data_IF_130066730682
#
_entry.id   IF_130066730682
#
_cell.length_a   1.000
_cell.length_b   1.000
_cell.length_c   1.000
_cell.angle_alpha   90.00
_cell.angle_beta   90.00
_cell.angle_gamma   90.00
#
_symmetry.space_group_name_H-M   'P 1'
#
loop_
_entity.id
_entity.type
_entity.pdbx_description
1 polymer ?
#
# COMPACT_ATOMS: atom_id res chain seq x y z
N UNK A 1 23.33 -3.84 69.38
CA UNK A 1 22.54 -4.58 68.37
C UNK A 1 22.17 -3.90 66.82
N UNK A 2 22.87 -3.64 65.82
CA UNK A 2 22.77 -2.98 64.31
C UNK A 2 22.03 -3.72 63.48
N UNK A 3 20.64 -3.67 63.27
CA UNK A 3 20.26 -4.43 62.37
C UNK A 3 20.16 -3.87 60.91
N UNK A 4 21.07 -4.09 60.21
CA UNK A 4 21.04 -3.43 58.66
C UNK A 4 19.90 -4.28 57.60
N UNK A 5 19.47 -3.25 57.33
CA UNK A 5 18.44 -3.58 55.86
C UNK A 5 19.10 -3.72 54.43
N UNK A 6 19.33 -4.54 53.90
CA UNK A 6 19.98 -5.06 52.81
C UNK A 6 18.85 -4.82 52.00
N UNK A 7 18.74 -3.62 51.12
CA UNK A 7 17.91 -3.48 50.32
C UNK A 7 18.43 -4.57 48.94
N UNK A 8 17.59 -5.27 48.88
CA UNK A 8 17.37 -6.07 47.34
C UNK A 8 17.63 -4.85 46.18
N UNK A 9 18.57 -4.70 45.35
CA UNK A 9 18.64 -4.15 43.99
C UNK A 9 17.57 -5.43 43.14
N UNK A 10 16.52 -5.13 43.00
CA UNK A 10 16.23 -6.14 41.82
C UNK A 10 16.22 -5.26 40.30
N UNK A 11 17.38 -5.77 39.67
CA UNK A 11 18.05 -5.49 38.23
C UNK A 11 16.88 -6.39 37.31
N UNK A 12 16.09 -5.30 36.70
CA UNK A 12 15.00 -5.62 35.96
C UNK A 12 16.01 -5.43 34.70
N UNK A 13 16.23 -6.72 34.22
CA UNK A 13 16.76 -6.82 32.44
C UNK A 13 15.68 -6.50 31.95
N UNK A 14 15.08 -5.44 30.84
CA UNK A 14 14.36 -4.97 29.99
C UNK A 14 14.76 -6.10 28.51
N UNK A 15 14.36 -6.74 28.52
CA UNK A 15 15.02 -7.62 27.02
C UNK A 15 14.54 -6.45 26.11
N UNK A 16 14.95 -5.83 25.60
CA UNK A 16 14.80 -5.28 24.37
C UNK A 16 14.51 -6.56 23.29
N UNK A 17 12.98 -6.39 22.95
CA UNK A 17 13.10 -7.22 22.08
C UNK A 17 12.85 -6.67 20.59
N UNK A 18 13.59 -6.43 19.93
CA UNK A 18 13.67 -5.73 18.41
C UNK A 18 12.65 -6.33 17.88
N UNK A 19 11.46 -5.35 17.51
CA UNK A 19 10.84 -5.08 16.82
C UNK A 19 10.94 -5.34 15.24
N UNK A 20 9.97 -6.54 14.41
CA UNK A 20 10.56 -6.86 12.66
C UNK A 20 9.65 -6.71 12.39
N UNK A 21 9.48 -5.97 10.85
CA UNK A 21 8.84 -6.19 9.77
C UNK A 21 9.07 -7.02 8.79
N UNK A 22 8.13 -8.17 8.75
CA UNK A 22 7.69 -9.15 7.33
C UNK A 22 6.97 -8.79 6.40
N UNK A 23 7.98 -8.61 5.53
CA UNK A 23 7.03 -8.25 4.37
C UNK A 23 7.58 -9.06 2.93
N UNK A 24 6.21 -9.04 1.89
CA UNK A 24 5.82 -9.75 0.68
C UNK A 24 5.22 -9.59 -0.46
N UNK A 25 5.66 -9.25 -1.25
CA UNK A 25 4.49 -8.66 -2.43
C UNK A 25 4.20 -9.71 -3.26
N UNK A 26 3.23 -9.61 -4.20
CA UNK A 26 2.25 -10.63 -5.38
C UNK A 26 2.28 -9.38 -6.00
N UNK A 27 2.36 -9.55 -7.50
CA UNK A 27 1.80 -9.00 -8.81
C UNK A 27 1.64 -9.77 -9.69
N UNK A 28 0.45 -9.72 -10.41
CA UNK A 28 -0.34 -10.38 -11.62
C UNK A 28 -1.07 -10.06 -12.32
N UNK A 29 -1.14 -9.83 -14.04
CA UNK A 29 -1.72 -9.17 -14.73
C UNK A 29 -3.78 -9.53 -14.62
N UNK A 30 -3.65 -10.85 -13.69
CA UNK A 30 -5.65 -11.18 -14.04
C UNK A 30 -5.92 -11.98 -15.60
N UNK A 31 -7.39 -11.47 -16.03
CA UNK A 31 -7.38 -11.19 -16.92
C UNK A 31 -7.33 -9.98 -18.25
N UNK A 32 -6.34 -9.39 -17.63
CA UNK A 32 -6.26 -8.04 -18.01
C UNK A 32 -5.15 -8.62 -19.36
N UNK A 33 -4.99 -7.47 -20.37
CA UNK A 33 -3.87 -7.98 -21.89
C UNK A 33 -2.44 -7.47 -21.07
N UNK A 34 -2.55 -6.73 -20.63
CA UNK A 34 -1.10 -5.90 -19.92
C UNK A 34 -1.07 -5.91 -18.51
N UNK A 35 -0.05 -5.94 -17.78
CA UNK A 35 0.24 -5.90 -16.66
C UNK A 35 0.48 -4.08 -16.56
N UNK A 36 -0.06 -3.34 -15.92
CA UNK A 36 0.19 -1.81 -15.76
C UNK A 36 0.09 -1.82 -14.67
N UNK A 37 0.15 -2.64 -13.39
CA UNK A 37 0.51 -1.95 -11.77
C UNK A 37 1.94 -2.61 -11.40
N UNK A 38 2.09 -1.99 -10.84
CA UNK A 38 3.62 -1.97 -10.30
C UNK A 38 3.67 -2.22 -8.38
N UNK A 39 4.46 -3.04 -7.75
CA UNK A 39 4.77 -2.87 -6.88
C UNK A 39 6.55 -2.31 -6.24
N UNK A 40 6.47 -1.71 -5.58
CA UNK A 40 7.91 -1.15 -4.89
C UNK A 40 7.98 -2.22 -3.20
N UNK A 41 9.24 -2.90 -2.91
CA UNK A 41 9.71 -3.48 -2.26
C UNK A 41 11.05 -3.66 -2.25
N UNK A 42 12.02 -3.52 -1.23
CA UNK A 42 13.25 -4.14 -1.28
C UNK A 42 14.05 -2.53 -1.63
N UNK A 43 13.53 -1.12 -2.10
CA UNK A 43 14.18 -0.38 -2.87
C UNK A 43 14.22 -1.25 -4.67
N UNK A 44 13.30 -1.82 -4.80
CA UNK A 44 12.75 -2.25 -5.86
C UNK A 44 11.57 -2.73 -6.64
N UNK A 45 11.67 -1.58 -8.23
CA UNK A 45 10.06 -1.81 -8.84
C UNK A 45 9.87 -2.87 -9.61
N UNK A 46 8.94 -3.63 -8.87
CA UNK A 46 8.25 -4.84 -10.10
C UNK A 46 7.07 -4.78 -10.48
N UNK A 47 6.89 -4.91 -12.01
CA UNK A 47 5.75 -5.24 -12.95
C UNK A 47 5.71 -6.45 -13.60
N UNK A 48 6.62 -7.18 -13.03
CA UNK A 48 6.26 -8.91 -13.83
C UNK A 48 5.25 -9.69 -13.53
N UNK A 49 4.49 -9.82 -14.40
CA UNK A 49 3.21 -10.74 -14.23
C UNK A 49 3.40 -12.16 -13.47
N UNK A 50 2.72 -12.47 -12.67
CA UNK A 50 2.82 -13.92 -11.71
C UNK A 50 3.92 -13.52 -10.88
N UNK A 51 4.39 -12.55 -10.30
CA UNK A 51 5.51 -13.02 -9.53
C UNK A 51 5.07 -12.86 -7.93
N UNK A 52 5.72 -13.49 -7.15
CA UNK A 52 5.48 -13.09 -6.42
C UNK A 52 6.93 -13.43 -5.47
N UNK A 53 7.24 -12.34 -4.69
CA UNK A 53 8.81 -11.79 -3.95
C UNK A 53 9.16 -12.86 -3.34
N UNK A 54 10.17 -13.46 -2.70
CA UNK A 54 10.68 -13.70 -1.39
C UNK A 54 10.45 -12.95 -0.33
N UNK A 55 10.11 -13.26 0.78
CA UNK A 55 10.04 -12.91 2.17
C UNK A 55 11.45 -11.88 2.54
N UNK A 56 11.06 -10.71 2.88
CA UNK A 56 12.21 -9.59 3.21
C UNK A 56 11.70 -9.50 5.14
N UNK A 57 12.54 -8.91 5.95
CA UNK A 57 12.33 -8.48 6.93
C UNK A 57 13.79 -7.61 7.22
N UNK A 58 13.26 -6.77 8.06
CA UNK A 58 13.55 -5.49 8.62
C UNK A 58 13.04 -5.10 10.11
N UNK A 59 14.25 -4.75 10.83
CA UNK A 59 14.02 -4.12 12.36
C UNK A 59 13.41 -2.48 11.91
N UNK A 60 12.79 -2.65 13.22
CA UNK A 60 12.13 -1.31 12.93
C UNK A 60 12.82 -0.39 13.07
N UNK A 61 13.98 -0.08 13.49
CA UNK A 61 15.48 0.97 13.23
C UNK A 61 15.75 1.10 11.70
N UNK A 62 15.02 0.16 10.79
CA UNK A 62 16.27 0.44 9.46
C UNK A 62 14.99 0.67 8.39
N UNK A 63 15.12 2.15 7.80
CA UNK A 63 14.06 2.45 7.09
C UNK A 63 13.51 1.75 5.75
N UNK A 64 12.16 1.40 5.77
CA UNK A 64 11.86 0.86 4.77
C UNK A 64 10.62 1.31 3.77
N UNK A 65 10.33 0.78 3.12
CA UNK A 65 8.94 1.68 1.94
C UNK A 65 8.36 0.50 1.33
N UNK A 66 7.20 0.21 1.44
CA UNK A 66 6.78 -0.80 0.49
C UNK A 66 5.30 0.11 0.03
N UNK A 67 4.92 0.05 -1.53
CA UNK A 67 3.97 0.83 -2.33
C UNK A 67 3.47 0.05 -3.36
N UNK A 68 2.30 -0.11 -3.94
CA UNK A 68 1.61 -0.03 -4.74
C UNK A 68 1.36 0.90 -5.90
N UNK A 69 1.27 1.06 -7.34
CA UNK A 69 1.20 1.66 -7.94
C UNK A 69 0.26 1.03 -9.01
N UNK A 70 -1.12 1.65 -9.74
CA UNK A 70 -1.92 1.48 -10.64
C UNK A 70 -2.03 1.99 -11.95
N UNK A 71 -1.47 1.71 -13.04
CA UNK A 71 -1.71 2.82 -13.94
C UNK A 71 -2.74 2.59 -14.36
N UNK A 72 -3.43 3.51 -14.97
CA UNK A 72 -4.80 4.18 -15.15
C UNK A 72 -4.97 3.80 -16.66
N UNK A 73 -6.26 2.37 -16.76
CA UNK A 73 -5.95 2.11 -18.10
C UNK A 73 -6.85 2.56 -19.38
N UNK A 74 -6.62 3.84 -19.13
CA UNK A 74 -7.92 4.73 -20.18
C UNK A 74 -6.36 5.64 -20.73
N UNK A 75 -5.75 5.82 -19.86
CA UNK A 75 -4.19 6.48 -19.87
C UNK A 75 -3.22 6.13 -21.11
N UNK A 76 -2.30 6.90 -22.02
CA UNK A 76 -1.52 6.32 -22.72
C UNK A 76 -0.25 5.82 -21.46
N UNK A 77 0.47 4.34 -22.18
CA UNK A 77 1.50 3.74 -21.34
C UNK A 77 1.15 3.82 -20.34
N UNK A 78 0.21 3.41 -19.51
CA UNK A 78 -0.53 2.90 -17.76
C UNK A 78 0.77 2.78 -17.25
N UNK A 79 1.70 1.43 -18.05
CA UNK A 79 2.31 0.54 -17.25
C UNK A 79 3.69 1.47 -17.04
N UNK A 80 4.20 2.13 -18.10
CA UNK A 80 5.25 3.35 -17.70
C UNK A 80 4.93 4.19 -16.70
N UNK A 81 3.43 4.64 -16.43
CA UNK A 81 3.16 5.92 -15.65
C UNK A 81 3.59 4.96 -14.52
N UNK A 82 2.68 3.87 -13.83
CA UNK A 82 3.20 3.39 -12.55
C UNK A 82 4.13 2.94 -12.38
N UNK A 83 5.53 2.60 -13.44
CA UNK A 83 6.86 2.10 -12.88
C UNK A 83 7.24 3.52 -12.65
N UNK A 84 7.48 4.42 -13.70
CA UNK A 84 8.07 5.92 -13.03
C UNK A 84 7.72 6.27 -11.69
N UNK A 85 5.84 6.42 -11.38
CA UNK A 85 5.96 6.62 -9.63
C UNK A 85 6.22 6.29 -9.03
N UNK A 86 6.75 5.02 -8.91
CA UNK A 86 7.33 3.69 -8.36
C UNK A 86 8.68 4.15 -8.30
N UNK A 87 9.45 4.58 -9.30
CA UNK A 87 10.88 4.79 -9.12
C UNK A 87 10.60 6.51 -8.60
N UNK A 88 10.06 7.42 -8.84
CA UNK A 88 10.18 8.42 -8.21
C UNK A 88 10.47 8.30 -6.75
N UNK A 89 9.36 7.49 -6.15
CA UNK A 89 9.55 7.20 -4.98
C UNK A 89 10.53 6.75 -4.43
N UNK A 90 11.03 5.61 -4.89
CA UNK A 90 12.38 4.97 -4.67
C UNK A 90 13.72 6.29 -4.55
N UNK A 91 13.70 6.96 -5.57
CA UNK A 91 14.96 7.73 -5.62
C UNK A 91 14.84 8.87 -4.53
N UNK A 92 13.30 9.14 -3.82
CA UNK A 92 13.85 10.02 -3.01
C UNK A 92 14.22 9.12 -1.46
N UNK A 93 15.57 10.15 -0.92
CA UNK A 93 16.13 9.33 -0.20
C UNK A 93 15.49 9.93 1.19
N UNK A 94 14.31 10.80 1.33
CA UNK A 94 13.05 11.14 2.38
C UNK A 94 12.72 11.16 2.47
N UNK A 95 12.06 9.59 1.79
CA UNK A 95 10.63 9.13 1.85
C UNK A 95 9.34 10.03 3.43
N UNK A 96 10.15 9.63 4.43
CA UNK A 96 9.37 11.01 5.28
C UNK A 96 8.97 12.11 5.07
N UNK A 97 9.64 12.71 3.97
CA UNK A 97 9.32 14.25 3.35
C UNK A 97 8.99 14.70 2.12
N UNK A 98 8.60 13.32 1.42
CA UNK A 98 8.20 13.10 -0.19
C UNK A 98 6.81 13.64 0.06
N UNK A 99 7.09 14.57 -1.15
CA UNK A 99 5.56 15.39 -1.54
C UNK A 99 5.29 14.81 -2.85
N UNK A 100 4.12 14.85 -3.11
CA UNK A 100 3.32 14.35 -4.06
C UNK A 100 3.59 15.35 -5.51
N UNK A 101 3.88 16.14 -5.11
CA UNK A 101 4.59 17.59 -6.63
C UNK A 101 6.04 16.95 -6.76
N UNK A 102 6.84 16.41 -6.08
CA UNK A 102 8.00 15.96 -6.50
C UNK A 102 7.93 14.86 -6.83
N UNK A 103 6.90 13.29 -7.13
CA UNK A 103 6.92 12.71 -7.92
C UNK A 103 6.03 13.35 -9.28
N UNK A 104 4.85 13.76 -9.12
CA UNK A 104 4.03 14.60 -10.17
C UNK A 104 5.33 15.14 -11.18
N UNK A 105 6.35 15.88 -10.42
CA UNK A 105 7.24 16.87 -11.30
C UNK A 105 8.08 15.21 -12.36
N UNK A 106 8.87 14.57 -11.37
CA UNK A 106 9.80 13.48 -12.22
C UNK A 106 8.84 12.73 -13.29
N UNK A 107 7.32 12.20 -13.00
CA UNK A 107 6.39 11.43 -13.95
C UNK A 107 6.41 12.71 -14.85
N UNK A 108 6.45 14.15 -15.24
CA UNK A 108 6.44 14.96 -16.26
C UNK A 108 8.04 15.12 -17.03
N UNK A 109 8.47 15.19 -15.82
CA UNK A 109 9.76 15.07 -16.69
C UNK A 109 10.51 13.86 -17.85
N UNK A 110 9.53 12.70 -17.27
CA UNK A 110 10.31 11.29 -18.00
C UNK A 110 9.27 11.44 -18.92
N UNK A 111 8.07 11.67 -18.93
CA UNK A 111 7.20 11.20 -20.29
C UNK A 111 6.32 12.06 -20.12
N UNK A 112 5.92 13.83 -19.98
CA UNK A 112 5.25 14.43 -20.77
C UNK A 112 5.99 15.13 -21.77
N UNK A 113 7.09 14.37 -22.49
CA UNK A 113 7.73 14.78 -23.04
C UNK A 113 7.72 14.05 -25.08
N UNK A 114 6.99 12.97 -24.46
CA UNK A 114 6.80 12.51 -25.71
C UNK A 114 5.28 12.28 -26.29
N UNK A 115 5.22 12.33 -27.57
CA UNK A 115 3.55 11.86 -27.98
C UNK A 115 2.83 11.27 -26.95
N UNK A 116 3.80 10.10 -27.56
CA UNK A 116 3.12 8.39 -27.28
C UNK A 116 2.51 9.32 -25.47
N UNK A 117 2.93 9.38 -24.77
CA UNK A 117 3.16 9.49 -23.25
C UNK A 117 2.35 10.36 -22.26
N UNK A 118 2.01 11.36 -23.21
CA UNK A 118 1.77 12.85 -22.75
C UNK A 118 0.33 12.18 -21.95
N UNK A 119 0.10 12.57 -20.78
CA UNK A 119 -1.34 12.30 -20.17
C UNK A 119 -1.05 11.02 -19.50
N UNK A 120 0.12 10.27 -19.57
CA UNK A 120 0.33 8.91 -18.68
C UNK A 120 -0.17 8.86 -17.25
N UNK A 121 -1.11 8.24 -16.76
CA UNK A 121 -1.28 8.26 -15.30
C UNK A 121 -1.84 7.21 -14.51
N UNK A 122 -1.10 7.55 -13.29
CA UNK A 122 -1.35 6.09 -12.30
C UNK A 122 -2.02 7.14 -10.66
N UNK A 123 -1.72 5.66 -10.01
CA UNK A 123 -2.41 5.95 -8.49
C UNK A 123 -0.95 5.60 -8.04
N UNK A 124 -1.20 5.90 -6.56
CA UNK A 124 0.37 5.36 -5.68
C UNK A 124 -0.64 5.35 -3.72
N UNK A 125 -0.38 4.32 -3.68
CA UNK A 125 -0.64 3.88 -1.85
C UNK A 125 1.19 3.72 -1.45
N UNK A 126 1.57 3.38 -0.27
CA UNK A 126 2.24 3.20 -0.06
C UNK A 126 2.37 3.44 1.72
N UNK A 127 3.36 2.57 2.25
CA UNK A 127 3.76 2.17 3.69
C UNK A 127 4.99 2.47 4.11
N UNK A 128 5.18 2.95 4.87
CA UNK A 128 6.72 3.10 5.48
C UNK A 128 6.79 3.36 6.68
N UNK A 129 7.60 2.54 7.45
CA UNK A 129 7.76 2.71 9.12
C UNK A 129 8.94 4.27 9.25
N UNK A 130 8.40 4.91 10.44
CA UNK A 130 8.96 6.35 10.68
C UNK A 130 10.24 6.11 11.95
N UNK A 131 11.08 4.75 11.71
CA UNK A 131 11.93 4.33 12.75
C UNK A 131 11.38 4.50 14.36
N UNK A 132 9.78 4.66 14.51
CA UNK A 132 9.31 4.65 15.80
C UNK A 132 9.01 2.89 16.13
N UNK A 133 9.32 2.33 17.25
CA UNK A 133 8.66 1.34 17.37
C UNK A 133 7.07 0.83 17.20
N UNK A 134 6.51 0.17 16.00
CA UNK A 134 5.51 -0.06 15.61
C UNK A 134 4.46 0.61 15.41
N UNK A 135 5.58 2.01 14.84
CA UNK A 135 4.47 2.99 14.14
C UNK A 135 4.68 3.03 12.71
N UNK A 136 3.95 3.41 12.07
CA UNK A 136 3.77 3.17 10.24
C UNK A 136 3.37 4.48 9.94
N UNK A 137 3.42 4.76 8.61
CA UNK A 137 3.21 5.67 7.72
C UNK A 137 2.13 5.34 6.79
N UNK A 138 1.44 5.57 6.45
CA UNK A 138 0.68 5.60 5.07
C UNK A 138 -0.10 6.79 4.61
N UNK A 139 0.39 6.71 2.94
CA UNK A 139 0.11 7.81 2.38
C UNK A 139 -0.46 7.63 0.92
N UNK A 140 -1.37 8.23 0.38
CA UNK A 140 -1.70 7.48 -0.88
C UNK A 140 -2.44 8.95 -1.86
N UNK A 141 -2.39 8.58 -3.06
CA UNK A 141 -3.36 9.44 -4.32
C UNK A 141 -4.03 8.55 -4.93
N UNK A 142 -5.05 8.55 -5.39
CA UNK A 142 -5.75 7.65 -6.33
C UNK A 142 -6.95 6.87 -5.43
N UNK A 143 -6.90 5.68 -5.77
CA UNK A 143 -7.75 4.40 -5.21
C UNK A 143 -7.34 3.33 -4.71
N UNK A 144 -5.48 3.36 -4.95
CA UNK A 144 -4.98 2.21 -4.48
C UNK A 144 -5.12 1.86 -2.95
N UNK A 145 -5.59 1.24 -2.23
CA UNK A 145 -6.05 1.45 -0.97
C UNK A 145 -5.16 0.63 0.41
N UNK A 146 -4.56 0.98 1.34
CA UNK A 146 -4.37 0.07 2.83
C UNK A 146 -5.33 -0.26 3.54
N UNK A 147 -4.99 -1.42 3.96
CA UNK A 147 -6.13 -2.66 5.11
C UNK A 147 -5.05 -2.95 6.40
N UNK A 148 -5.61 -2.69 7.40
CA UNK A 148 -5.32 -3.13 8.85
C UNK A 148 -6.25 -5.00 9.29
N UNK A 149 -5.26 -5.91 9.25
CA UNK A 149 -5.62 -6.83 9.54
C UNK A 149 -5.33 -6.76 11.14
N UNK A 150 -6.01 -6.47 12.34
CA UNK A 150 -5.75 -6.79 13.76
C UNK A 150 -6.30 -8.09 14.14
N UNK A 151 -4.99 -8.28 14.85
CA UNK A 151 -5.22 -9.66 15.77
C UNK A 151 -6.31 -9.38 16.59
N UNK A 152 -6.45 -8.54 17.51
CA UNK A 152 -7.23 -8.26 18.42
C UNK A 152 -9.18 -8.85 17.94
N UNK A 153 -9.81 -8.54 16.70
CA UNK A 153 -10.80 -8.67 16.00
C UNK A 153 -10.71 -9.29 14.52
N UNK A 154 -9.73 -10.07 14.91
CA UNK A 154 -9.28 -10.75 13.77
C UNK A 154 -10.30 -10.72 12.09
N UNK A 155 -9.98 -9.20 11.98
CA UNK A 155 -10.86 -8.60 10.56
C UNK A 155 -9.93 -7.34 10.12
N UNK A 156 -10.01 -7.61 8.83
CA UNK A 156 -9.57 -6.74 7.99
C UNK A 156 -10.64 -5.08 7.95
N UNK A 157 -9.47 -4.01 8.02
CA UNK A 157 -10.38 -2.83 8.14
C UNK A 157 -9.44 -1.98 6.80
N UNK A 158 -10.12 -1.28 6.18
CA UNK A 158 -9.63 -0.51 5.46
C UNK A 158 -9.12 0.94 5.86
N UNK A 159 -8.32 1.51 5.80
CA UNK A 159 -7.54 2.76 6.33
C UNK A 159 -7.74 3.44 5.77
N UNK A 160 -7.71 3.79 4.18
CA UNK A 160 -7.83 4.75 3.15
C UNK A 160 -9.15 4.80 2.66
N UNK A 161 -9.39 6.37 1.97
CA UNK A 161 -10.51 6.54 1.15
C UNK A 161 -10.25 6.93 0.19
N UNK A 162 -10.88 6.34 -0.88
CA UNK A 162 -10.45 6.57 -2.32
C UNK A 162 -10.99 8.27 -2.89
N UNK A 163 -9.52 8.74 -3.33
CA UNK A 163 -9.81 10.06 -4.19
C UNK A 163 -10.26 9.87 -5.54
N UNK A 164 -12.09 9.53 -5.53
CA UNK A 164 -12.95 9.38 -6.60
C UNK A 164 -14.01 10.19 -6.39
N UNK A 165 -14.79 10.36 -7.48
CA UNK A 165 -15.99 11.23 -7.67
C UNK A 165 -17.24 10.81 -6.31
N UNK A 166 -17.40 9.38 -6.44
CA UNK A 166 -18.22 8.44 -5.38
C UNK A 166 -17.99 9.35 -3.98
N UNK A 167 -16.59 9.14 -3.36
CA UNK A 167 -16.41 9.41 -2.12
C UNK A 167 -16.69 11.00 -1.78
N UNK A 168 -16.36 11.75 -2.84
CA UNK A 168 -16.48 12.87 -2.58
C UNK A 168 -18.46 13.43 -2.46
N UNK A 169 -18.78 12.67 -3.04
CA UNK A 169 -20.44 12.50 -2.75
C UNK A 169 -21.02 11.84 -1.85
N UNK A 170 -20.07 11.21 -0.93
CA UNK A 170 -20.37 10.66 0.44
C UNK A 170 -19.98 11.33 1.04
N UNK A 171 -19.17 12.12 1.46
CA UNK A 171 -18.61 13.24 1.57
C UNK A 171 -19.62 14.34 2.22
N UNK A 172 -20.04 14.89 0.84
CA UNK A 172 -20.75 15.77 0.82
C UNK A 172 -22.56 15.64 1.28
N UNK A 173 -22.52 14.40 1.89
CA UNK A 173 -23.88 13.76 1.93
C UNK A 173 -25.28 13.56 1.23
N UNK A 174 -24.76 13.31 -0.44
CA UNK A 174 -25.35 13.71 -1.54
C UNK A 174 -25.42 12.28 -1.92
N UNK A 175 -25.06 11.14 -1.13
CA UNK A 175 -25.57 9.43 -1.41
C UNK A 175 -24.84 8.64 0.29
N UNK A 176 -25.82 7.33 0.00
CA UNK A 176 -25.73 6.66 1.42
C UNK A 176 -24.73 5.90 1.20
N UNK A 177 -23.95 5.14 2.07
CA UNK A 177 -23.06 4.23 2.20
C UNK A 177 -23.96 3.00 1.91
N UNK A 178 -23.65 1.73 0.94
CA UNK A 178 -23.87 0.49 0.39
C UNK A 178 -25.09 0.55 -0.43
N UNK A 179 -25.48 1.92 -0.94
CA UNK A 179 -26.24 1.49 -2.82
C UNK A 179 -25.32 1.53 -3.68
N UNK A 180 -25.42 0.89 -4.63
CA UNK A 180 -24.74 0.42 -5.97
C UNK A 180 -25.08 2.04 -6.76
N UNK A 181 -23.97 2.62 -7.30
CA UNK A 181 -23.93 3.65 -8.16
C UNK A 181 -23.11 3.25 -9.88
N UNK A 182 -23.42 3.96 -10.29
CA UNK A 182 -22.88 3.72 -11.94
C UNK A 182 -21.46 3.93 -11.86
N UNK A 183 -20.58 3.14 -12.70
CA UNK A 183 -19.27 2.94 -12.54
C UNK A 183 -18.58 4.41 -12.97
N UNK A 184 -19.23 5.32 -13.61
CA UNK A 184 -19.09 7.06 -13.66
C UNK A 184 -18.81 7.26 -12.30
N UNK A 185 -19.15 7.15 -11.61
CA UNK A 185 -19.15 7.59 -9.94
C UNK A 185 -17.40 7.39 -9.46
N UNK A 186 -16.69 6.00 -9.95
CA UNK A 186 -15.57 5.87 -9.17
C UNK A 186 -14.44 6.32 -10.52
N UNK A 187 -14.77 7.67 -10.95
CA UNK A 187 -14.01 8.49 -12.04
C UNK A 187 -13.32 9.11 -11.07
N UNK A 188 -11.79 8.77 -10.89
CA UNK A 188 -10.77 9.75 -10.22
C UNK A 188 -10.83 11.01 -10.48
N UNK A 189 -10.64 11.94 -8.92
CA UNK A 189 -9.98 12.77 -8.96
C UNK A 189 -9.07 13.33 -8.68
N UNK A 190 -7.99 12.52 -8.44
CA UNK A 190 -6.82 12.74 -7.59
C UNK A 190 -6.45 11.64 -8.10
N UNK A 191 -4.55 11.72 -9.05
CA UNK A 191 -4.11 11.02 -9.56
C UNK A 191 -2.60 11.70 -9.98
N UNK A 192 -1.33 10.68 -10.04
CA UNK A 192 -0.34 11.14 -11.09
C UNK A 192 -0.47 11.19 -12.72
N UNK A 193 -0.45 12.26 -13.00
CA UNK A 193 -0.35 12.41 -14.50
C UNK A 193 0.71 12.89 -15.28
N UNK A 194 1.36 12.50 -16.65
CA UNK A 194 1.83 13.21 -16.87
C UNK A 194 1.61 14.27 -18.16
N UNK A 195 1.46 15.11 -17.19
CA UNK A 195 0.58 16.81 -18.10
C UNK A 195 1.40 17.90 -17.04
N UNK A 196 2.08 18.80 -17.61
CA UNK A 196 2.93 19.90 -16.70
C UNK A 196 1.59 20.75 -16.17
N UNK A 197 0.23 20.62 -17.08
CA UNK A 197 -0.82 21.13 -16.61
C UNK A 197 -1.49 20.74 -15.35
N UNK A 198 -1.47 19.38 -15.23
CA UNK A 198 -2.31 18.75 -14.18
C UNK A 198 -1.72 19.02 -12.53
N UNK A 199 -2.45 19.02 -11.87
CA UNK A 199 -2.54 19.73 -10.73
C UNK A 199 -2.81 18.67 -9.93
N UNK A 200 -1.48 17.95 -9.01
CA UNK A 200 -1.93 16.94 -7.74
C UNK A 200 -1.99 17.89 -6.60
N UNK A 201 -2.54 17.64 -5.85
CA UNK A 201 -2.59 17.74 -4.39
C UNK A 201 -1.92 16.99 -3.32
N UNK A 202 -1.63 17.05 -2.42
CA UNK A 202 -0.84 16.51 -1.51
C UNK A 202 -1.42 15.23 -1.13
N UNK A 203 -0.18 14.42 -0.44
CA UNK A 203 -0.82 13.17 0.11
C UNK A 203 -1.50 13.16 1.43
N UNK A 204 -2.72 12.33 0.91
CA UNK A 204 -3.45 12.21 2.31
C UNK A 204 -2.72 11.16 2.88
N UNK A 205 -3.05 11.42 4.15
CA UNK A 205 -1.63 11.07 5.39
C UNK A 205 -2.44 10.19 6.15
N UNK A 206 -2.04 8.97 7.16
CA UNK A 206 -2.34 8.44 8.26
C UNK A 206 -1.45 7.59 9.04
N UNK A 207 -1.79 7.72 10.46
CA UNK A 207 -0.20 6.89 10.98
C UNK A 207 -0.78 6.11 11.71
N UNK A 208 -0.61 4.74 11.50
CA UNK A 208 -1.04 4.04 12.42
C UNK A 208 0.20 2.63 13.36
N UNK A 209 -0.28 2.46 14.82
CA UNK A 209 0.43 1.51 15.74
C UNK A 209 0.02 0.18 15.24
N UNK A 210 0.80 -0.79 15.19
CA UNK A 210 0.94 -2.20 15.22
C UNK A 210 1.44 -2.79 16.32
N UNK A 211 0.20 -3.74 16.73
CA UNK A 211 0.93 -4.52 17.76
C UNK A 211 1.21 -5.78 17.33
N UNK A 212 1.84 -6.81 17.88
CA UNK A 212 2.45 -8.37 17.56
C UNK A 212 0.94 -8.87 16.08
N UNK A 213 1.86 -9.28 15.31
CA UNK A 213 1.17 -9.87 14.11
C UNK A 213 0.30 -9.24 13.87
N UNK A 214 -0.11 -7.85 13.89
CA UNK A 214 -1.20 -7.01 13.03
C UNK A 214 -0.83 -7.20 11.76
N UNK A 215 -0.83 -7.13 10.35
CA UNK A 215 -0.79 -6.34 9.19
C UNK A 215 -1.11 -5.70 8.77
N UNK A 216 -0.26 -5.16 7.84
CA UNK A 216 -0.82 -3.85 6.73
C UNK A 216 -0.65 -4.55 5.44
N UNK A 217 -1.58 -4.38 4.80
CA UNK A 217 -2.34 -5.05 2.94
C UNK A 217 -2.16 -3.66 2.51
N UNK A 218 -1.20 -3.02 1.35
CA UNK A 218 -1.59 -2.07 0.50
C UNK A 218 -1.44 -2.71 -1.12
N UNK A 219 -2.61 -2.85 -1.75
CA UNK A 219 -3.26 -3.44 -3.20
C UNK A 219 -4.05 -2.18 -3.44
N UNK A 220 -3.89 -2.61 -4.86
CA UNK A 220 -4.87 -2.02 -6.10
C UNK A 220 -5.86 -2.59 -6.26
N UNK A 221 -7.31 -2.03 -6.99
CA UNK A 221 -8.62 -2.31 -6.94
C UNK A 221 -8.86 -3.26 -7.72
N UNK A 222 -8.23 -4.31 -8.34
CA UNK A 222 -8.18 -5.32 -8.79
C UNK A 222 -8.10 -6.45 -7.61
N UNK A 223 -7.81 -6.08 -6.58
CA UNK A 223 -8.17 -6.78 -4.93
C UNK A 223 -9.53 -6.82 -4.70
N UNK A 224 -9.52 -5.34 -4.64
CA UNK A 224 -11.30 -5.37 -3.90
C UNK A 224 -12.41 -4.89 -4.61
N UNK A 225 -12.57 -4.88 -5.81
CA UNK A 225 -13.60 -4.65 -6.63
C UNK A 225 -13.96 -6.41 -7.44
N UNK A 226 -13.48 -7.28 -6.85
CA UNK A 226 -13.22 -8.49 -6.81
C UNK A 226 -14.12 -9.14 -5.78
N UNK A 227 -13.39 -8.78 -4.69
CA UNK A 227 -13.86 -9.66 -3.35
C UNK A 227 -13.87 -8.52 -2.30
N UNK A 228 -14.71 -8.19 -1.18
CA UNK A 228 -14.72 -7.32 -0.60
C UNK A 228 -13.85 -7.61 0.79
N UNK A 229 -13.04 -6.69 1.82
CA UNK A 229 -12.57 -7.28 2.25
C UNK A 229 -13.16 -7.98 4.20
N UNK A 230 -14.19 -8.04 4.01
CA UNK A 230 -15.23 -9.15 4.44
C UNK A 230 -15.09 -10.51 4.25
N UNK A 231 -14.93 -10.57 3.09
CA UNK A 231 -14.46 -12.01 2.16
C UNK A 231 -13.19 -12.79 2.68
N UNK A 232 -12.10 -11.67 3.35
CA UNK A 232 -10.84 -12.16 2.96
C UNK A 232 -10.47 -12.85 4.02
N UNK A 233 -9.81 -13.91 3.82
CA UNK A 233 -9.03 -14.80 4.59
C UNK A 233 -8.70 -14.27 5.84
N UNK A 234 -8.52 -14.66 7.28
CA UNK A 234 -7.93 -14.33 7.87
C UNK A 234 -6.50 -14.31 8.04
N UNK A 235 -5.26 -13.09 8.26
CA UNK A 235 -4.10 -13.57 8.85
C UNK A 235 -4.04 -13.87 10.04
N UNK A 236 -3.73 -15.26 10.16
CA UNK A 236 -3.73 -15.46 11.85
C UNK A 236 -1.91 -15.46 12.32
N UNK A 237 -2.06 -15.62 13.11
CA UNK A 237 -0.14 -15.20 13.40
C UNK A 237 0.81 -16.74 12.79
N UNK A 238 0.38 -17.78 12.67
CA UNK A 238 1.27 -18.98 12.38
C UNK A 238 1.61 -19.39 10.64
N UNK A 239 -0.04 -18.59 9.89
CA UNK A 239 0.26 -18.41 8.53
C UNK A 239 1.17 -17.66 8.21
N UNK A 240 2.19 -18.58 7.47
CA UNK A 240 3.37 -17.62 6.43
C UNK A 240 2.31 -16.52 5.54
N UNK A 241 3.01 -15.28 4.83
CA UNK A 241 2.51 -14.18 4.07
C UNK A 241 2.25 -15.00 2.67
N UNK A 242 3.48 -15.86 2.33
CA UNK A 242 3.53 -16.55 0.63
C UNK A 242 2.21 -17.25 1.00
N UNK A 243 1.83 -18.05 2.07
CA UNK A 243 0.54 -19.00 2.08
C UNK A 243 -0.62 -18.17 1.87
N UNK A 244 -0.79 -17.06 2.50
CA UNK A 244 -1.63 -16.38 2.50
C UNK A 244 -2.09 -15.60 1.33
N UNK A 245 -0.97 -14.69 0.80
CA UNK A 245 -0.98 -13.95 -1.03
C UNK A 245 -1.51 -15.23 -1.70
N UNK A 246 -0.94 -16.35 -1.58
CA UNK A 246 -0.94 -17.63 -3.15
C UNK A 246 -2.82 -18.25 -2.62
N UNK A 247 -3.28 -17.74 -1.52
CA UNK A 247 -4.61 -18.21 -1.31
C UNK A 247 -5.43 -17.08 -1.72
N UNK A 248 -5.30 -15.96 -1.43
CA UNK A 248 -5.79 -14.94 -1.81
C UNK A 248 -5.97 -14.75 -3.56
N UNK A 249 -4.50 -15.40 -3.81
CA UNK A 249 -4.42 -14.83 -5.96
C UNK A 249 -5.91 -16.05 -6.19
N UNK A 250 -5.50 -17.31 -5.21
CA UNK A 250 -6.53 -18.52 -5.86
C UNK A 250 -8.03 -17.78 -5.75
N UNK A 251 -8.26 -17.14 -4.57
CA UNK A 251 -9.78 -16.78 -4.58
C UNK A 251 -10.06 -15.88 -5.83
N UNK A 252 -9.65 -14.86 -5.76
CA UNK A 252 -9.27 -13.99 -6.93
C UNK A 252 -9.52 -14.32 -8.17
N UNK A 253 -8.40 -15.81 -8.23
CA UNK A 253 -8.86 -16.35 -9.75
C UNK A 253 -9.85 -16.56 -9.81
N UNK A 254 -10.78 -17.15 -9.17
CA UNK A 254 -11.48 -18.12 -8.91
C UNK A 254 -13.29 -17.20 -9.28
N UNK A 255 -13.20 -15.99 -8.72
CA UNK A 255 -13.78 -14.90 -9.03
C UNK A 255 -14.03 -14.33 -10.16
N UNK A 256 -12.79 -14.87 -11.06
CA UNK A 256 -12.64 -14.30 -12.43
C UNK A 256 -12.26 -12.65 -12.19
N UNK A 257 -10.64 -12.22 -11.24
CA UNK A 257 -10.45 -11.14 -11.35
C UNK A 257 -10.11 -10.86 -12.99
N UNK A 258 -10.76 -9.39 -13.22
CA UNK A 258 -10.68 -8.82 -14.61
C UNK A 258 -9.93 -8.03 -14.75
N UNK A 259 -8.67 -7.41 -13.52
CA UNK A 259 -8.58 -6.36 -13.98
C UNK A 259 -6.66 -6.92 -13.15
N UNK A 260 -5.40 -5.75 -13.20
CA UNK A 260 -4.14 -5.93 -12.66
C UNK A 260 -4.36 -6.40 -11.38
N UNK A 261 -4.25 -7.17 -10.84
CA UNK A 261 -4.05 -7.49 -8.98
C UNK A 261 -2.16 -7.45 -8.37
N UNK A 262 -2.24 -6.53 -7.71
CA UNK A 262 -1.00 -6.18 -6.96
C UNK A 262 -1.09 -5.74 -5.14
N UNK A 263 -0.80 -6.54 -4.71
CA UNK A 263 -0.05 -6.71 -3.09
C UNK A 263 0.85 -6.62 -2.58
N UNK A 264 1.61 -5.84 -1.58
CA UNK A 264 2.33 -5.86 -0.67
C UNK A 264 2.03 -6.04 0.63
N UNK A 265 2.37 -7.07 1.08
CA UNK A 265 1.92 -7.57 2.82
C UNK A 265 2.77 -7.33 3.78
N UNK A 266 2.82 -6.67 4.89
CA UNK A 266 3.37 -6.11 6.05
C UNK A 266 2.90 -6.80 7.39
N UNK A 267 4.01 -7.25 7.77
CA UNK A 267 3.37 -7.65 9.02
C UNK A 267 4.28 -7.97 10.64
N UNK A 268 3.87 -6.66 11.33
CA UNK A 268 4.81 -6.32 12.78
C UNK A 268 5.06 -8.42 13.19
N UNK A 269 6.20 -8.30 13.69
CA UNK A 269 6.85 -9.07 15.04
C UNK A 269 7.54 -8.15 16.02
N UNK A 270 6.69 -8.13 16.98
CA UNK A 270 6.93 -7.48 17.90
C UNK A 270 7.57 -8.28 19.57
#
# INVERSE_FOLDING_TARGET
>A
MLSGFGKKITIKFEINVMSTFEMQGLTWKARSKYQQDAILIENKVIQHDGLITKLYSHSEKEQWCVAVADGISNSPVAEQAAYTVLNALMQNKKIETCQAFTIQQYLVDQLAHQKNSFGASSTLALIQNNGEQGFVTIQHIGDSRVYLFSQHDQKWHCLTRDHNYLEQLRENGEIKEGENYASIYGALLQYFCADPLHEVMDFTRAEEYLTENDALLVCTDGVYDVMECGEWLPLKADVELRTWLLNMKASLDSKQAYDNVSMVLVRAKI
#
